data_IF_997834435998
#
_entry.id   IF_997834435998
#
_cell.length_a   1.000
_cell.length_b   1.000
_cell.length_c   1.000
_cell.angle_alpha   90.00
_cell.angle_beta   90.00
_cell.angle_gamma   90.00
#
_symmetry.space_group_name_H-M   'P 1'
#
loop_
_entity.id
_entity.type
_entity.pdbx_description
1 polymer ?
#
# COMPACT_ATOMS: atom_id res chain seq x y z
N UNK A 1 -27.64 -4.35 2.65
CA UNK A 1 -26.58 -4.90 1.45
C UNK A 1 -26.84 -4.11 -0.17
N UNK A 2 -26.06 -3.17 0.38
CA UNK A 2 -25.88 -1.96 -1.42
C UNK A 2 -24.55 -2.02 -1.61
N UNK A 3 -23.79 -3.87 -1.90
CA UNK A 3 -23.08 -3.17 -3.29
C UNK A 3 -23.59 -2.81 -4.62
N UNK A 4 -23.67 -1.47 -4.45
CA UNK A 4 -23.58 -0.98 -5.85
C UNK A 4 -22.02 -1.01 -6.09
N UNK A 5 -21.75 -1.77 -7.27
CA UNK A 5 -20.81 -1.84 -7.67
C UNK A 5 -19.73 -0.29 -8.25
N UNK A 6 -18.96 -0.10 -7.60
CA UNK A 6 -18.75 1.25 -7.80
C UNK A 6 -17.45 0.79 -8.79
N UNK A 7 -18.34 0.95 -9.93
CA UNK A 7 -17.21 1.25 -10.92
C UNK A 7 -16.59 2.27 -10.92
N UNK A 8 -15.11 1.58 -10.99
CA UNK A 8 -13.62 3.03 -10.59
C UNK A 8 -14.26 4.52 -11.11
N UNK A 9 -14.74 4.93 -9.65
CA UNK A 9 -14.71 6.50 -9.30
C UNK A 9 -13.36 6.53 -9.65
N UNK A 10 -12.75 6.87 -10.70
CA UNK A 10 -11.59 7.23 -11.44
C UNK A 10 -11.53 8.84 -10.76
N UNK A 11 -10.89 8.59 -9.30
CA UNK A 11 -10.55 9.82 -8.42
C UNK A 11 -9.99 10.93 -9.13
N UNK A 12 -9.06 10.98 -10.11
CA UNK A 12 -9.16 11.71 -11.36
C UNK A 12 -10.11 12.66 -12.01
N UNK A 13 -10.91 12.29 -12.13
CA UNK A 13 -12.00 12.75 -13.31
C UNK A 13 -12.37 14.24 -12.92
N UNK A 14 -11.76 15.19 -11.62
CA UNK A 14 -12.21 15.97 -11.24
C UNK A 14 -10.50 17.14 -11.72
N UNK A 15 -9.92 16.53 -11.67
CA UNK A 15 -8.22 16.90 -12.48
C UNK A 15 -8.27 16.35 -14.07
N UNK A 16 -9.37 15.76 -14.39
CA UNK A 16 -9.38 15.64 -15.81
C UNK A 16 -10.70 15.66 -16.56
N UNK A 17 -10.64 15.99 -17.70
CA UNK A 17 -12.15 16.20 -18.42
C UNK A 17 -13.13 14.72 -18.94
N UNK A 18 -13.80 15.03 -18.16
CA UNK A 18 -14.35 13.28 -18.50
C UNK A 18 -14.81 13.10 -19.69
N UNK A 19 -14.55 14.07 -20.89
CA UNK A 19 -14.90 14.12 -21.77
C UNK A 19 -13.55 13.83 -22.55
N UNK A 20 -12.76 13.79 -22.21
CA UNK A 20 -11.12 13.52 -23.43
C UNK A 20 -9.97 13.51 -22.18
N UNK A 21 -10.01 13.09 -20.94
CA UNK A 21 -9.00 12.97 -20.56
C UNK A 21 -8.15 13.68 -20.02
N UNK A 22 -8.15 14.98 -20.69
CA UNK A 22 -7.50 16.00 -20.53
C UNK A 22 -6.86 16.54 -18.74
N UNK A 23 -5.87 16.37 -18.39
CA UNK A 23 -5.28 17.52 -17.13
C UNK A 23 -5.83 18.37 -17.67
N UNK A 24 -6.69 18.57 -15.86
CA UNK A 24 -7.49 20.42 -15.85
C UNK A 24 -6.33 21.00 -14.68
N UNK A 25 -5.34 21.95 -14.75
CA UNK A 25 -4.43 22.31 -13.81
C UNK A 25 -5.55 23.45 -12.96
N UNK A 26 -6.16 23.60 -13.04
CA UNK A 26 -6.83 24.89 -12.60
C UNK A 26 -8.23 24.63 -12.83
N UNK A 27 -9.25 24.03 -12.06
CA UNK A 27 -10.72 23.88 -12.27
C UNK A 27 -11.66 25.46 -11.80
N UNK A 28 -11.33 25.84 -10.73
CA UNK A 28 -11.96 26.76 -10.11
C UNK A 28 -12.12 28.17 -11.02
N UNK A 29 -11.39 28.74 -11.93
CA UNK A 29 -11.69 29.48 -12.96
C UNK A 29 -11.56 28.86 -14.40
N UNK A 30 -12.13 27.77 -14.65
CA UNK A 30 -12.78 27.53 -16.08
C UNK A 30 -13.80 26.15 -15.76
N UNK A 31 -14.93 26.84 -17.02
CA UNK A 31 -15.94 25.72 -16.76
C UNK A 31 -15.92 24.89 -17.67
N UNK A 32 -15.06 25.04 -18.55
CA UNK A 32 -15.01 24.18 -19.97
C UNK A 32 -13.38 23.88 -20.56
N UNK A 33 -13.21 22.47 -20.90
CA UNK A 33 -11.99 21.96 -20.95
C UNK A 33 -10.88 22.34 -22.21
N UNK A 34 -9.69 23.22 -21.68
CA UNK A 34 -9.39 23.46 -22.68
C UNK A 34 -8.53 22.70 -24.06
N UNK A 35 -9.13 21.28 -24.19
CA UNK A 35 -8.15 20.28 -25.44
C UNK A 35 -9.88 19.97 -26.24
N UNK A 36 -11.28 19.69 -25.49
CA UNK A 36 -12.51 19.42 -26.09
C UNK A 36 -13.20 20.48 -26.23
N UNK A 37 -13.41 21.74 -25.39
CA UNK A 37 -14.14 22.74 -25.03
C UNK A 37 -15.28 22.07 -24.79
N UNK A 38 -15.90 21.13 -24.54
CA UNK A 38 -17.13 20.54 -23.56
C UNK A 38 -16.67 21.36 -22.33
N UNK A 39 -18.34 21.97 -21.51
CA UNK A 39 -18.16 21.88 -20.06
C UNK A 39 -17.76 21.09 -19.07
N UNK A 40 -17.01 21.74 -18.30
CA UNK A 40 -16.51 20.79 -16.99
C UNK A 40 -17.63 20.63 -15.80
N UNK A 41 -18.24 19.16 -15.39
CA UNK A 41 -18.84 18.92 -14.23
C UNK A 41 -18.53 18.53 -13.10
N UNK A 42 -18.89 18.80 -12.28
CA UNK A 42 -18.64 17.96 -10.68
C UNK A 42 -19.83 17.05 -10.57
N UNK A 43 -19.07 15.62 -10.03
CA UNK A 43 -19.99 14.82 -9.54
C UNK A 43 -20.17 14.89 -8.13
N UNK A 44 -21.30 14.79 -7.64
CA UNK A 44 -21.94 14.99 -6.48
C UNK A 44 -21.69 13.73 -5.80
N UNK A 45 -20.54 13.80 -4.38
CA UNK A 45 -20.44 12.40 -3.84
C UNK A 45 -21.76 11.73 -3.31
N UNK A 46 -22.74 12.40 -2.85
CA UNK A 46 -23.59 12.40 -1.86
C UNK A 46 -24.69 11.55 -2.82
N UNK A 47 -25.10 12.42 -3.67
CA UNK A 47 -26.05 11.32 -4.71
C UNK A 47 -26.11 11.41 -6.25
N UNK A 48 -24.61 11.15 -6.84
CA UNK A 48 -23.58 10.61 -7.96
C UNK A 48 -24.41 11.42 -8.91
N UNK A 49 -24.99 12.68 -8.74
CA UNK A 49 -25.38 13.65 -9.68
C UNK A 49 -24.39 14.66 -10.48
N UNK A 50 -24.12 14.64 -11.87
CA UNK A 50 -23.44 15.38 -12.53
C UNK A 50 -23.74 16.83 -12.17
N UNK A 51 -23.02 17.59 -11.67
CA UNK A 51 -23.24 19.22 -11.75
C UNK A 51 -21.86 20.35 -12.93
N UNK A 52 -23.17 21.16 -12.97
CA UNK A 52 -22.25 22.22 -13.54
C UNK A 52 -21.36 22.98 -12.38
N UNK A 53 -19.86 23.34 -12.56
CA UNK A 53 -18.94 23.69 -11.95
C UNK A 53 -19.56 25.18 -11.31
N UNK A 54 -20.64 26.22 -12.24
CA UNK A 54 -21.39 27.28 -11.88
C UNK A 54 -22.20 27.13 -10.68
N UNK A 55 -22.52 25.84 -10.29
CA UNK A 55 -23.49 25.75 -9.39
C UNK A 55 -22.76 25.92 -7.93
N UNK A 56 -23.14 26.46 -7.11
CA UNK A 56 -22.65 25.77 -5.38
C UNK A 56 -22.90 24.86 -4.73
N UNK A 57 -24.12 24.06 -4.96
CA UNK A 57 -24.92 23.52 -4.18
C UNK A 57 -25.83 22.71 -5.15
N UNK A 58 -25.06 20.77 -5.36
CA UNK A 58 -25.77 19.77 -5.91
C UNK A 58 -27.45 20.20 -6.30
N UNK A 59 -27.50 20.35 -7.77
CA UNK A 59 -29.23 20.44 -8.33
C UNK A 59 -30.31 19.27 -7.79
N UNK A 60 -29.52 18.29 -7.36
CA UNK A 60 -30.58 17.06 -6.87
C UNK A 60 -30.87 16.85 -5.20
N UNK A 61 -29.40 17.30 -4.35
CA UNK A 61 -30.16 17.47 -3.05
C UNK A 61 -29.39 18.50 -2.57
N UNK A 62 -29.02 19.63 -2.92
CA UNK A 62 -28.54 20.55 -2.36
C UNK A 62 -27.89 20.91 -1.40
N UNK A 63 -26.79 20.18 -1.91
CA UNK A 63 -25.29 19.91 -1.19
C UNK A 63 -24.37 20.66 -1.48
N UNK A 64 -23.66 21.13 -0.74
CA UNK A 64 -22.66 21.69 -0.75
C UNK A 64 -21.56 20.90 -1.24
N UNK A 65 -21.11 20.51 -2.70
CA UNK A 65 -20.14 19.49 -2.99
C UNK A 65 -18.88 19.73 -2.02
N UNK A 66 -18.30 21.08 -1.68
CA UNK A 66 -16.74 21.10 -1.25
C UNK A 66 -17.08 20.55 0.27
N UNK A 67 -18.16 20.86 0.93
CA UNK A 67 -18.18 20.65 2.35
C UNK A 67 -18.56 18.98 2.60
N UNK A 68 -19.27 18.43 1.68
CA UNK A 68 -19.33 16.83 1.48
C UNK A 68 -17.84 16.46 0.90
N UNK A 69 -17.21 17.11 -0.10
CA UNK A 69 -16.03 16.51 -0.88
C UNK A 69 -14.97 16.37 0.41
N UNK A 70 -14.47 17.76 0.82
CA UNK A 70 -13.89 17.46 2.16
C UNK A 70 -13.82 16.79 3.16
N UNK A 71 -15.03 16.18 3.77
CA UNK A 71 -15.68 15.29 4.45
C UNK A 71 -15.24 14.08 4.08
N UNK A 72 -15.87 13.56 2.84
CA UNK A 72 -15.61 12.27 2.26
C UNK A 72 -13.98 12.31 2.12
N UNK A 73 -13.33 12.85 1.51
CA UNK A 73 -12.19 12.47 1.17
C UNK A 73 -10.82 12.62 2.36
N UNK A 74 -11.58 13.32 3.38
CA UNK A 74 -10.46 13.34 5.01
C UNK A 74 -10.75 11.91 5.45
N UNK A 75 -12.01 11.59 5.29
CA UNK A 75 -12.08 9.81 5.79
C UNK A 75 -11.50 8.96 4.82
N UNK A 76 -11.65 9.03 3.40
CA UNK A 76 -11.07 7.51 2.64
C UNK A 76 -9.77 7.83 3.40
N UNK A 77 -8.58 9.01 3.10
CA UNK A 77 -7.30 9.48 3.67
C UNK A 77 -7.22 8.83 4.51
N UNK A 78 -7.70 9.35 5.85
CA UNK A 78 -7.54 8.51 7.26
C UNK A 78 -7.73 6.89 7.31
N UNK A 79 -8.53 6.51 6.32
CA UNK A 79 -8.95 4.99 6.63
C UNK A 79 -7.62 4.45 5.40
N UNK A 80 -7.27 4.87 4.40
CA UNK A 80 -5.86 4.10 3.85
C UNK A 80 -4.58 4.58 4.20
N UNK A 81 -4.43 5.65 5.61
CA UNK A 81 -3.03 5.76 6.40
C UNK A 81 -3.16 4.86 6.98
N UNK A 82 -4.28 4.33 7.94
CA UNK A 82 -4.17 3.11 8.81
C UNK A 82 -3.77 2.48 8.30
N UNK A 83 -4.52 1.76 7.20
CA UNK A 83 -4.32 0.40 6.21
C UNK A 83 -2.60 0.30 6.01
N UNK A 84 -2.82 1.18 5.43
CA UNK A 84 -0.86 1.40 5.22
C UNK A 84 -0.28 1.59 6.36
N UNK A 85 -0.33 2.07 7.73
CA UNK A 85 0.56 2.19 8.86
C UNK A 85 0.48 0.43 9.14
N UNK A 86 -0.48 -0.52 8.96
CA UNK A 86 -0.96 -1.83 9.55
C UNK A 86 0.00 -2.47 8.70
N UNK A 87 -0.12 -2.68 7.72
CA UNK A 87 0.86 -2.25 6.40
C UNK A 87 2.74 -2.45 6.74
N UNK A 88 2.93 -1.17 6.60
CA UNK A 88 4.57 -0.94 6.97
C UNK A 88 4.63 -1.50 8.59
N UNK A 89 3.91 -1.66 9.60
CA UNK A 89 4.52 -2.23 10.70
C UNK A 89 4.47 -3.60 10.70
N UNK A 90 3.91 -4.52 9.59
CA UNK A 90 3.65 -6.25 9.42
C UNK A 90 5.23 -6.58 8.26
N UNK A 91 5.31 -5.27 7.31
CA UNK A 91 6.43 -5.13 6.40
C UNK A 91 7.43 -4.92 7.23
N UNK A 92 8.01 -4.29 8.02
CA UNK A 92 8.89 -4.58 8.94
C UNK A 92 9.23 -5.84 10.01
N UNK A 93 7.94 -6.42 10.55
CA UNK A 93 8.29 -7.94 10.74
C UNK A 93 8.81 -8.29 9.77
N UNK A 94 8.18 -8.23 8.77
CA UNK A 94 8.77 -9.34 7.24
C UNK A 94 10.18 -9.46 7.40
N UNK A 95 10.50 -8.24 7.19
CA UNK A 95 11.77 -8.13 7.40
C UNK A 95 12.59 -8.50 8.06
N UNK A 96 12.22 -8.52 9.23
CA UNK A 96 13.22 -9.16 10.43
C UNK A 96 13.18 -10.63 10.46
N UNK A 97 11.95 -11.37 10.02
CA UNK A 97 11.92 -13.11 9.62
C UNK A 97 12.79 -13.13 8.62
N UNK A 98 12.91 -12.15 7.61
CA UNK A 98 14.00 -12.62 6.19
C UNK A 98 15.53 -12.83 6.79
N UNK A 99 15.66 -11.84 8.15
CA UNK A 99 16.91 -11.11 8.35
C UNK A 99 17.66 -12.51 9.35
N UNK A 100 16.12 -12.86 9.81
CA UNK A 100 17.09 -14.29 10.69
C UNK A 100 16.77 -15.63 10.09
N UNK A 101 16.13 -15.84 8.99
CA UNK A 101 16.57 -16.76 8.43
C UNK A 101 17.52 -16.82 7.39
N UNK A 102 18.07 -15.56 7.44
CA UNK A 102 19.54 -15.59 5.90
C UNK A 102 20.58 -15.33 7.20
N UNK A 103 19.85 -14.92 8.60
CA UNK A 103 21.34 -14.98 9.78
C UNK A 103 21.90 -16.66 10.31
N UNK A 104 20.45 -17.48 10.22
CA UNK A 104 20.46 -18.86 10.73
C UNK A 104 21.16 -19.63 9.72
N UNK A 105 21.19 -19.32 8.52
CA UNK A 105 21.72 -20.28 7.19
C UNK A 105 22.93 -19.98 7.43
N UNK A 106 23.35 -18.89 7.66
CA UNK A 106 25.48 -19.01 7.90
C UNK A 106 25.48 -19.16 9.42
N UNK A 107 24.95 -19.39 10.93
CA UNK A 107 25.26 -19.47 11.69
C UNK A 107 25.15 -20.65 12.15
N UNK A 108 24.28 -21.48 11.67
CA UNK A 108 23.86 -23.04 12.05
C UNK A 108 24.67 -23.56 11.18
N UNK A 109 25.06 -23.82 9.96
CA UNK A 109 26.41 -24.62 9.38
C UNK A 109 27.41 -24.37 9.96
N UNK A 110 28.19 -22.54 10.34
CA UNK A 110 29.31 -22.61 11.28
C UNK A 110 29.74 -23.44 12.55
N UNK A 111 28.56 -23.28 13.30
CA UNK A 111 28.24 -23.58 14.56
C UNK A 111 28.16 -25.55 14.60
N UNK A 112 27.50 -25.97 13.49
CA UNK A 112 28.03 -27.39 13.47
C UNK A 112 29.48 -27.86 12.57
N UNK A 113 29.63 -27.33 11.91
CA UNK A 113 30.95 -27.02 11.58
C UNK A 113 32.33 -26.75 12.50
N UNK A 114 32.10 -25.81 13.37
CA UNK A 114 32.78 -25.93 14.57
C UNK A 114 32.71 -27.44 15.61
N UNK A 115 31.51 -27.53 15.68
CA UNK A 115 31.66 -28.76 16.61
C UNK A 115 32.10 -29.80 16.42
N UNK A 116 32.07 -30.11 14.89
CA UNK A 116 32.57 -31.59 14.57
C UNK A 116 34.06 -31.45 13.91
N UNK A 117 35.04 -29.82 14.16
CA UNK A 117 36.27 -30.02 14.02
C UNK A 117 36.85 -30.76 15.21
N UNK A 118 36.72 -30.59 16.29
CA UNK A 118 37.28 -31.75 17.47
C UNK A 118 37.34 -33.33 16.39
N UNK A 119 36.15 -33.85 16.47
CA UNK A 119 35.80 -35.27 16.29
C UNK A 119 37.37 -35.41 14.60
N UNK A 120 37.40 -34.48 13.93
CA UNK A 120 38.64 -34.73 13.04
C UNK A 120 40.01 -34.69 13.69
N UNK A 121 40.26 -33.72 14.63
CA UNK A 121 41.55 -33.78 15.25
C UNK A 121 41.75 -35.28 15.73
N UNK A 122 40.70 -36.00 16.41
CA UNK A 122 41.39 -37.14 17.04
C UNK A 122 41.01 -38.08 16.52
N UNK A 123 40.22 -38.39 15.16
CA UNK A 123 40.20 -39.25 13.90
C UNK A 123 41.10 -39.41 13.36
N UNK A 124 41.88 -40.30 13.04
CA UNK A 124 42.93 -40.40 12.17
C UNK A 124 42.77 -41.01 11.02
N UNK A 125 41.76 -40.81 10.27
CA UNK A 125 40.88 -41.76 9.43
C UNK A 125 40.10 -40.90 8.30
N UNK A 126 39.78 -40.86 7.20
CA UNK A 126 39.50 -39.74 6.16
C UNK A 126 38.36 -39.66 6.57
N UNK A 127 37.53 -40.52 7.10
CA UNK A 127 35.79 -40.21 7.26
C UNK A 127 36.05 -39.03 8.62
N UNK A 128 36.68 -38.74 9.58
CA UNK A 128 36.45 -37.50 10.34
C UNK A 128 37.27 -36.70 9.72
N UNK A 129 37.50 -36.62 8.41
CA UNK A 129 37.41 -34.96 7.47
C UNK A 129 35.97 -34.68 7.18
N UNK A 130 35.15 -35.96 6.86
CA UNK A 130 33.76 -35.78 6.23
C UNK A 130 33.11 -35.10 7.14
N UNK A 131 32.74 -35.71 8.76
CA UNK A 131 31.89 -35.41 9.39
C UNK A 131 31.36 -33.85 9.78
N UNK A 132 32.25 -32.76 9.54
CA UNK A 132 32.25 -31.75 9.83
C UNK A 132 31.58 -30.80 8.54
N UNK A 133 31.71 -31.67 7.56
CA UNK A 133 31.29 -31.28 6.22
C UNK A 133 29.60 -31.31 6.18
N UNK A 134 29.54 -32.56 6.64
CA UNK A 134 28.45 -33.22 6.45
C UNK A 134 27.22 -32.98 7.73
N UNK A 135 27.40 -32.64 8.78
CA UNK A 135 27.12 -32.31 9.90
C UNK A 135 26.88 -30.54 9.37
N UNK A 136 27.88 -29.79 8.87
CA UNK A 136 27.39 -28.22 8.22
C UNK A 136 26.64 -28.52 7.34
N UNK A 137 26.02 -29.34 6.27
CA UNK A 137 25.90 -29.55 5.06
C UNK A 137 24.14 -29.93 5.57
N UNK A 138 23.74 -30.60 6.52
CA UNK A 138 22.69 -31.23 7.11
C UNK A 138 22.04 -29.95 8.07
N UNK A 139 23.02 -29.39 8.41
CA UNK A 139 22.74 -27.90 9.17
C UNK A 139 21.89 -27.17 7.90
N UNK A 140 22.46 -26.74 7.02
CA UNK A 140 22.04 -25.66 5.99
C UNK A 140 20.90 -25.85 5.05
N UNK A 141 21.02 -27.77 4.87
CA UNK A 141 19.62 -28.19 4.42
C UNK A 141 18.33 -28.29 5.52
N UNK A 142 18.78 -28.18 6.95
CA UNK A 142 17.68 -27.83 7.76
C UNK A 142 16.95 -26.32 7.99
N UNK A 143 18.03 -25.55 7.75
CA UNK A 143 17.63 -24.00 7.53
C UNK A 143 16.89 -23.60 6.80
N UNK A 144 17.45 -24.42 5.80
CA UNK A 144 16.92 -24.14 4.01
C UNK A 144 15.21 -24.68 3.83
N UNK A 145 14.97 -25.93 4.32
CA UNK A 145 13.50 -26.75 4.49
C UNK A 145 12.67 -25.59 5.86
N UNK A 146 13.39 -25.42 7.10
CA UNK A 146 12.42 -25.27 7.81
C UNK A 146 12.87 -23.76 8.69
N UNK A 147 13.57 -23.31 7.93
CA UNK A 147 14.06 -21.70 8.46
C UNK A 147 13.10 -20.70 8.22
N UNK A 148 12.66 -20.78 7.11
CA UNK A 148 11.70 -19.51 6.95
C UNK A 148 10.19 -20.11 8.04
N UNK A 149 9.73 -20.99 8.30
CA UNK A 149 8.42 -21.48 9.24
C UNK A 149 9.31 -20.87 11.11
N UNK A 150 10.26 -20.95 11.12
CA UNK A 150 10.90 -20.76 12.40
C UNK A 150 11.14 -19.16 12.14
N UNK A 151 11.70 -18.38 11.52
CA UNK A 151 11.42 -17.26 11.44
C UNK A 151 10.37 -16.26 11.52
N UNK A 152 9.27 -17.00 10.62
CA UNK A 152 8.04 -16.54 10.85
C UNK A 152 7.10 -16.77 12.41
N UNK A 153 7.52 -17.94 12.78
CA UNK A 153 7.23 -18.14 14.10
C UNK A 153 7.89 -17.50 15.00
N UNK A 154 8.90 -16.82 14.96
CA UNK A 154 9.72 -16.33 15.87
C UNK A 154 9.48 -14.41 16.03
N UNK A 155 8.85 -14.07 14.68
CA UNK A 155 8.33 -12.92 14.62
C UNK A 155 6.79 -12.39 14.79
N UNK A 156 5.84 -14.30 14.82
CA UNK A 156 4.16 -14.01 15.21
C UNK A 156 3.77 -13.71 14.33
N UNK A 157 4.24 -14.38 12.29
CA UNK A 157 3.66 -13.48 11.27
C UNK A 157 3.45 -15.39 11.15
N UNK A 158 1.77 -14.83 10.99
CA UNK A 158 1.12 -16.06 10.33
C UNK A 158 2.00 -17.00 8.96
N UNK A 159 2.24 -17.71 8.63
CA UNK A 159 2.94 -18.19 7.59
C UNK A 159 2.08 -18.33 6.10
N UNK A 160 1.04 -18.31 6.20
CA UNK A 160 0.24 -17.98 5.16
C UNK A 160 0.50 -16.52 4.67
N UNK A 161 0.68 -15.47 5.52
CA UNK A 161 0.93 -13.96 5.16
C UNK A 161 2.32 -13.89 3.94
N UNK A 162 3.37 -14.68 5.17
CA UNK A 162 4.71 -15.08 4.37
C UNK A 162 4.53 -15.35 2.87
N UNK A 163 3.89 -16.45 2.30
CA UNK A 163 3.26 -16.91 1.01
C UNK A 163 2.68 -15.95 0.22
N UNK A 164 2.08 -15.38 0.83
CA UNK A 164 1.29 -14.31 0.43
C UNK A 164 1.93 -12.94 0.23
N UNK A 165 2.70 -12.51 0.72
CA UNK A 165 3.41 -11.26 1.04
C UNK A 165 3.68 -10.54 -0.65
N UNK A 166 4.18 -11.19 -1.54
CA UNK A 166 3.93 -10.28 -2.72
C UNK A 166 2.66 -9.56 -3.55
N UNK A 167 1.51 -10.54 -3.13
CA UNK A 167 0.40 -9.85 -4.03
C UNK A 167 0.35 -8.54 -2.44
N UNK A 168 0.12 -9.11 -1.22
CA UNK A 168 -0.15 -7.84 -0.37
C UNK A 168 0.50 -6.60 -0.75
N UNK A 169 1.81 -6.51 -0.94
CA UNK A 169 2.83 -5.59 -0.83
C UNK A 169 2.61 -4.74 -2.11
N UNK A 170 2.09 -5.26 -3.47
CA UNK A 170 1.76 -5.27 -4.61
C UNK A 170 0.61 -4.40 -4.31
N UNK A 171 -0.63 -5.06 -3.44
CA UNK A 171 -1.74 -4.09 -3.11
C UNK A 171 -1.80 -2.85 -2.09
N UNK A 172 -0.64 -2.90 -1.18
CA UNK A 172 -0.54 -1.89 -0.40
C UNK A 172 0.23 -0.64 -1.49
N UNK A 173 0.98 -1.13 -2.32
CA UNK A 173 1.10 -0.11 -3.19
C UNK A 173 0.33 0.58 -4.01
N UNK A 174 -0.51 -0.16 -4.63
CA UNK A 174 -1.64 0.62 -5.10
C UNK A 174 -2.38 1.14 -4.01
N UNK A 175 -2.73 0.96 -2.75
CA UNK A 175 -3.13 1.40 -1.54
C UNK A 175 -2.46 2.95 -1.63
N UNK A 176 -1.57 3.12 -1.66
CA UNK A 176 -0.21 4.86 -1.48
C UNK A 176 -0.42 5.12 -2.69
N UNK A 177 -0.48 4.54 -3.94
CA UNK A 177 -1.20 5.49 -5.05
C UNK A 177 -2.58 6.16 -5.35
N UNK A 178 -3.35 5.50 -4.31
CA UNK A 178 -4.80 5.90 -4.04
C UNK A 178 -4.81 6.93 -3.24
N UNK A 179 -4.08 7.24 -1.88
CA UNK A 179 -3.64 7.75 -0.95
C UNK A 179 -3.68 8.91 -1.91
N UNK A 180 -2.45 8.88 -2.38
CA UNK A 180 -1.94 10.32 -3.03
C UNK A 180 -2.81 11.10 -3.74
N UNK A 181 -4.02 10.42 -4.96
CA UNK A 181 -4.68 10.30 -5.38
C UNK A 181 -5.91 11.33 -4.62
N UNK A 182 -6.28 10.53 -3.52
CA UNK A 182 -7.55 10.91 -2.76
C UNK A 182 -6.76 12.46 -1.88
N UNK A 183 -5.51 12.77 -1.69
CA UNK A 183 -5.20 13.90 -0.54
C UNK A 183 -5.13 14.88 -1.90
N UNK A 184 -4.89 14.59 -3.36
CA UNK A 184 -5.16 15.71 -4.28
C UNK A 184 -6.23 15.97 -4.40
N UNK A 185 -7.34 15.19 -4.82
CA UNK A 185 -8.51 15.83 -4.28
C UNK A 185 -9.10 16.57 -2.87
N UNK A 186 -8.31 16.05 -1.84
CA UNK A 186 -8.79 16.76 -0.21
C UNK A 186 -8.17 18.19 -0.34
N UNK A 187 -6.98 18.20 -0.97
CA UNK A 187 -6.49 19.76 -0.83
C UNK A 187 -7.49 20.56 -1.77
N UNK A 188 -7.32 20.11 -3.20
CA UNK A 188 -8.57 20.79 -4.19
C UNK A 188 -10.09 21.27 -3.11
N UNK A 189 -10.87 20.48 -2.73
CA UNK A 189 -11.90 20.59 -2.55
C UNK A 189 -11.67 21.63 -0.89
N UNK A 190 -10.21 21.92 -0.10
CA UNK A 190 -10.19 22.90 0.87
C UNK A 190 -10.12 23.97 0.53
N UNK A 191 -8.89 24.02 -0.72
CA UNK A 191 -8.68 25.08 -1.33
C UNK A 191 -9.89 26.02 -1.70
N UNK A 192 -10.95 25.48 -2.93
CA UNK A 192 -12.41 25.99 -3.11
C UNK A 192 -13.04 26.66 -2.07
N UNK A 193 -13.21 25.27 -0.72
CA UNK A 193 -13.53 25.93 0.64
C UNK A 193 -13.09 27.03 1.02
N UNK A 194 -12.17 27.10 0.89
CA UNK A 194 -11.14 28.34 1.35
C UNK A 194 -11.52 29.60 0.89
N UNK A 195 -11.40 29.52 -0.70
CA UNK A 195 -11.55 30.55 -1.85
C UNK A 195 -12.92 31.21 -1.50
N UNK A 196 -14.43 30.12 -1.11
CA UNK A 196 -15.20 30.57 -0.95
C UNK A 196 -15.46 31.19 0.20
N UNK A 197 -15.37 30.91 1.09
CA UNK A 197 -15.29 31.63 2.67
C UNK A 197 -14.96 33.25 2.15
N UNK A 198 -13.51 33.26 1.60
CA UNK A 198 -12.79 34.79 1.29
C UNK A 198 -13.78 35.77 0.37
N UNK A 199 -14.81 35.33 -0.29
CA UNK A 199 -15.49 35.60 -1.12
C UNK A 199 -16.88 36.44 -0.57
N UNK A 200 -16.70 36.19 0.67
CA UNK A 200 -18.50 36.20 1.41
C UNK A 200 -17.97 36.86 2.48
N UNK A 201 -16.46 36.89 3.05
CA UNK A 201 -16.32 38.51 3.59
C UNK A 201 -15.57 39.21 3.12
#
# INVERSE_FOLDING_TARGET
>A
MLHADIKKIAALEMARCPNCSHAIDQMGNRTHCQKCSRQLTVLCISCQTNNSLLFLNCMKCDSDFRVVGVEYYSRQVAKLDFDLKEFYRLDQLYQRAIFLEKLWRFIVPTVLFLLGTPCWYFSNNLWGLLLPFDLAFIGYLAVRICGQKWATTKVEIPLEWAKQWKPISLAAKRQETKKDEMEKQLDYYLNELNRFRQKNY
#
